data_IF_505647087927
#
_entry.id   IF_505647087927
#
_cell.length_a   1.000
_cell.length_b   1.000
_cell.length_c   1.000
_cell.angle_alpha   90.00
_cell.angle_beta   90.00
_cell.angle_gamma   90.00
#
_symmetry.space_group_name_H-M   'P 1'
#
loop_
_entity.id
_entity.type
_entity.pdbx_description
1 polymer ?
#
# COMPACT_ATOMS: atom_id res chain seq x y z
N UNK A 1 -19.09 -20.42 -0.42
CA UNK A 1 -18.05 -19.39 -0.36
C UNK A 1 -18.73 -18.71 -1.73
N UNK A 2 -20.09 -18.31 -2.07
CA UNK A 2 -20.43 -17.73 -3.51
C UNK A 2 -20.26 -15.89 -3.29
N UNK A 3 -20.96 -15.40 -2.21
CA UNK A 3 -21.11 -14.32 -1.86
C UNK A 3 -19.92 -13.20 -2.50
N UNK A 4 -18.73 -13.45 -1.81
CA UNK A 4 -17.25 -12.58 -1.95
C UNK A 4 -16.87 -12.00 -3.79
N UNK A 5 -17.11 -13.16 -4.36
CA UNK A 5 -17.43 -13.16 -5.90
C UNK A 5 -18.26 -12.15 -6.79
N UNK A 6 -19.69 -12.42 -5.91
CA UNK A 6 -20.95 -11.23 -6.34
C UNK A 6 -20.66 -9.76 -6.00
N UNK A 7 -20.06 -9.69 -4.93
CA UNK A 7 -19.92 -8.38 -4.66
C UNK A 7 -18.55 -7.68 -5.23
N UNK A 8 -17.57 -8.36 -5.66
CA UNK A 8 -16.90 -8.02 -6.55
C UNK A 8 -17.21 -7.44 -7.91
N UNK A 9 -18.05 -8.14 -8.59
CA UNK A 9 -18.75 -7.85 -9.37
C UNK A 9 -19.38 -6.60 -9.82
N UNK A 10 -20.49 -6.52 -8.65
CA UNK A 10 -20.50 -4.68 -8.42
C UNK A 10 -19.82 -3.87 -8.16
N UNK A 11 -18.44 -3.95 -8.48
CA UNK A 11 -17.54 -3.14 -8.59
C UNK A 11 -17.05 -3.15 -10.39
N UNK A 12 -18.39 -2.83 -10.93
CA UNK A 12 -18.33 -2.73 -12.39
C UNK A 12 -18.41 -1.33 -12.44
N UNK A 13 -17.41 -0.78 -13.30
CA UNK A 13 -17.73 0.73 -13.36
C UNK A 13 -18.64 0.93 -14.31
N UNK A 14 -19.26 -0.23 -15.38
CA UNK A 14 -20.69 0.29 -16.04
C UNK A 14 -21.99 0.52 -15.04
N UNK A 15 -21.49 0.13 -14.38
CA UNK A 15 -22.69 0.03 -13.01
C UNK A 15 -22.63 1.16 -12.18
N UNK A 16 -21.67 1.62 -11.70
CA UNK A 16 -20.97 2.99 -11.08
C UNK A 16 -20.20 3.76 -11.89
N UNK A 17 -20.30 4.53 -12.74
CA UNK A 17 -19.42 4.88 -13.24
C UNK A 17 -18.79 6.19 -12.74
N UNK A 18 -19.46 6.88 -11.70
CA UNK A 18 -19.47 8.13 -10.73
C UNK A 18 -18.61 7.15 -9.63
N UNK A 19 -18.15 6.70 -9.34
CA UNK A 19 -17.59 5.91 -8.13
C UNK A 19 -16.35 6.60 -7.84
N UNK A 20 -16.15 7.82 -6.57
CA UNK A 20 -15.08 8.44 -5.93
C UNK A 20 -14.69 7.85 -4.85
N UNK A 21 -15.71 6.90 -4.29
CA UNK A 21 -14.89 6.39 -3.46
C UNK A 21 -15.34 4.93 -2.86
N UNK A 22 -13.63 4.02 -3.01
CA UNK A 22 -14.18 2.59 -2.93
C UNK A 22 -13.75 1.92 -1.63
N UNK A 23 -14.53 1.15 -0.65
CA UNK A 23 -13.75 0.66 0.45
C UNK A 23 -14.27 -0.88 0.33
N UNK A 24 -13.66 -2.03 0.25
CA UNK A 24 -13.72 -3.05 0.72
C UNK A 24 -12.86 -3.67 2.15
N UNK A 25 -13.51 -4.00 2.97
CA UNK A 25 -13.20 -4.03 4.24
C UNK A 25 -13.54 -5.32 4.31
N UNK A 26 -12.95 -6.81 3.71
CA UNK A 26 -13.20 -7.69 4.00
C UNK A 26 -11.79 -8.23 4.98
N UNK A 27 -12.53 -9.05 6.05
CA UNK A 27 -11.29 -9.32 7.00
C UNK A 27 -11.18 -11.27 6.66
N UNK A 28 -12.14 -11.72 5.40
CA UNK A 28 -12.12 -12.87 5.17
C UNK A 28 -11.44 -13.65 4.34
N UNK A 29 -10.94 -12.04 2.99
CA UNK A 29 -10.31 -12.34 2.07
C UNK A 29 -8.96 -12.70 1.78
N UNK A 30 -8.17 -13.11 3.09
CA UNK A 30 -6.82 -13.06 3.31
C UNK A 30 -5.73 -14.17 2.12
N UNK A 31 -7.34 -14.84 1.31
CA UNK A 31 -6.39 -16.12 0.81
C UNK A 31 -6.86 -16.37 -0.47
N UNK A 32 -8.37 -15.53 -1.19
CA UNK A 32 -8.72 -15.85 -1.95
C UNK A 32 -7.84 -15.45 -3.45
N UNK A 33 -8.13 -15.62 -4.49
CA UNK A 33 -7.61 -15.63 -6.08
C UNK A 33 -7.78 -14.59 -6.44
N UNK A 34 -9.37 -14.16 -5.31
CA UNK A 34 -9.79 -13.22 -6.64
C UNK A 34 -9.24 -11.16 -6.32
N UNK A 35 -8.67 -11.76 -5.48
CA UNK A 35 -7.78 -9.57 -4.98
C UNK A 35 -6.97 -9.32 -6.05
N UNK A 36 -6.46 -10.23 -6.87
CA UNK A 36 -5.19 -9.90 -8.07
C UNK A 36 -6.36 -9.02 -9.23
N UNK A 37 -8.08 -9.57 -9.52
CA UNK A 37 -8.91 -8.92 -10.26
C UNK A 37 -9.35 -8.01 -9.72
N UNK A 38 -9.18 -7.30 -8.79
CA UNK A 38 -9.98 -6.30 -7.57
C UNK A 38 -8.81 -4.71 -7.94
N UNK A 39 -7.61 -5.18 -8.07
CA UNK A 39 -6.59 -4.50 -8.24
C UNK A 39 -6.54 -3.78 -9.24
N UNK A 40 -6.30 -5.04 -10.43
CA UNK A 40 -6.36 -4.74 -12.03
C UNK A 40 -7.63 -3.71 -12.65
N UNK A 41 -8.62 -4.21 -12.03
CA UNK A 41 -9.51 -3.11 -12.02
C UNK A 41 -9.56 -1.99 -11.46
N UNK A 42 -9.26 -2.03 -10.58
CA UNK A 42 -9.07 -0.64 -9.75
C UNK A 42 -7.92 0.33 -10.24
N UNK A 43 -6.76 -0.38 -11.37
CA UNK A 43 -5.56 0.41 -11.77
C UNK A 43 -5.86 0.03 -13.38
N UNK A 44 -6.92 -0.25 -14.38
CA UNK A 44 -7.02 -0.61 -15.06
C UNK A 44 -8.05 0.81 -16.41
N UNK A 45 -7.60 2.13 -15.42
CA UNK A 45 -8.12 3.33 -15.97
C UNK A 45 -9.77 3.75 -16.21
N UNK A 46 -10.28 2.39 -16.29
CA UNK A 46 -12.08 2.30 -15.98
C UNK A 46 -12.37 3.12 -15.26
N UNK A 47 -12.15 3.89 -13.77
CA UNK A 47 -11.94 3.88 -12.76
C UNK A 47 -11.83 5.36 -12.81
N UNK A 48 -11.64 6.29 -13.68
CA UNK A 48 -11.53 7.43 -13.70
C UNK A 48 -11.36 8.82 -12.85
N UNK A 49 -12.98 8.30 -12.01
CA UNK A 49 -13.32 9.27 -11.24
C UNK A 49 -13.03 8.48 -9.41
N UNK A 50 -12.38 7.52 -9.44
CA UNK A 50 -12.18 7.44 -8.68
C UNK A 50 -11.04 7.89 -7.84
N UNK A 51 -11.69 8.35 -6.21
CA UNK A 51 -10.32 9.57 -5.83
C UNK A 51 -9.60 9.03 -4.45
N UNK A 52 -10.32 8.14 -4.10
CA UNK A 52 -10.02 7.11 -2.65
C UNK A 52 -10.40 5.78 -2.50
N UNK A 53 -9.46 4.86 -2.47
CA UNK A 53 -9.74 3.37 -2.39
C UNK A 53 -9.22 2.75 -1.30
N UNK A 54 -10.01 1.93 -0.38
CA UNK A 54 -9.39 1.44 0.64
C UNK A 54 -9.50 0.01 0.57
N UNK A 55 -8.40 -1.01 0.35
CA UNK A 55 -8.47 -2.54 0.24
C UNK A 55 -8.21 -2.44 2.24
N UNK A 56 -8.60 -4.25 1.96
CA UNK A 56 -8.41 -4.90 3.16
C UNK A 56 -6.83 -4.99 4.07
N UNK A 57 -6.66 -4.80 4.80
CA UNK A 57 -5.12 -4.96 5.29
C UNK A 57 -4.71 -5.92 4.97
N UNK A 58 -5.18 -7.34 4.98
CA UNK A 58 -4.59 -8.83 4.25
C UNK A 58 -4.63 -8.66 2.77
N UNK A 59 -4.85 -7.70 1.69
CA UNK A 59 -4.48 -7.88 0.50
C UNK A 59 -3.24 -7.83 0.48
N UNK A 60 -2.81 -8.91 -0.33
CA UNK A 60 -1.64 -9.03 -0.86
C UNK A 60 -1.24 -8.25 -2.39
N UNK A 61 -0.75 -7.01 -2.57
CA UNK A 61 -0.59 -6.59 -3.92
C UNK A 61 0.98 -7.09 -4.41
N UNK A 62 1.04 -8.58 -4.90
CA UNK A 62 1.97 -8.96 -5.61
C UNK A 62 2.57 -8.68 -6.87
N UNK A 63 2.88 -8.05 -7.21
CA UNK A 63 3.18 -7.48 -8.81
C UNK A 63 2.27 -7.35 -10.11
N UNK A 64 1.65 -6.46 -10.34
CA UNK A 64 1.06 -6.75 -10.66
C UNK A 64 1.39 -6.02 -12.41
N UNK A 65 0.87 -6.81 -13.87
CA UNK A 65 1.35 -6.22 -14.66
C UNK A 65 1.23 -4.58 -14.89
N UNK A 66 1.77 -4.03 -16.01
CA UNK A 66 1.77 -2.07 -16.04
C UNK A 66 0.44 -1.97 -15.63
N UNK A 67 0.33 -1.54 -14.30
CA UNK A 67 -1.17 -0.32 -13.97
C UNK A 67 -0.55 0.41 -14.85
N UNK A 68 -2.37 0.54 -15.28
CA UNK A 68 -2.26 1.94 -15.90
C UNK A 68 -2.32 3.48 -15.31
N UNK A 69 -2.26 4.69 -15.95
CA UNK A 69 -2.08 5.51 -14.50
C UNK A 69 -3.44 6.58 -14.01
N UNK A 70 -3.50 6.29 -12.91
CA UNK A 70 -4.98 6.79 -12.32
C UNK A 70 -4.36 8.11 -11.58
N UNK A 71 -4.62 9.25 -12.43
CA UNK A 71 -4.67 10.99 -12.22
C UNK A 71 -5.46 11.06 -11.04
N UNK A 72 -6.72 10.36 -11.08
CA UNK A 72 -8.04 10.81 -10.04
C UNK A 72 -7.80 10.23 -8.39
N UNK A 73 -6.70 9.18 -8.65
CA UNK A 73 -6.67 8.64 -7.01
C UNK A 73 -5.78 9.50 -6.05
N UNK A 74 -6.08 10.14 -5.00
CA UNK A 74 -5.55 11.00 -4.03
C UNK A 74 -5.24 10.55 -2.56
N UNK A 75 -5.78 9.47 -2.28
CA UNK A 75 -5.87 8.31 -1.62
C UNK A 75 -6.24 7.00 -1.40
N UNK A 76 -4.92 6.24 -1.19
CA UNK A 76 -4.55 4.63 -1.18
C UNK A 76 -4.35 4.31 0.34
N UNK A 77 -5.56 3.21 0.49
CA UNK A 77 -5.40 2.32 2.07
C UNK A 77 -5.17 1.18 1.06
N UNK A 78 -4.32 0.53 1.49
CA UNK A 78 -4.09 -0.88 1.17
C UNK A 78 -3.31 -1.86 2.13
N UNK A 79 -3.11 -3.06 1.92
CA UNK A 79 -2.73 -4.30 2.51
C UNK A 79 -1.40 -4.35 2.67
N UNK A 80 -1.23 -5.70 2.70
CA UNK A 80 0.42 -5.82 2.23
C UNK A 80 1.03 -5.25 0.80
N UNK A 81 2.01 -4.61 0.62
CA UNK A 81 2.90 -4.77 -0.42
C UNK A 81 4.70 -4.80 -0.19
N UNK A 82 4.91 -4.98 -1.18
CA UNK A 82 6.31 -5.32 -1.47
C UNK A 82 6.81 -3.61 -2.33
N UNK A 83 8.53 -3.62 -2.20
CA UNK A 83 8.88 -2.89 -2.67
C UNK A 83 8.55 -2.54 -4.44
N UNK A 84 8.46 -3.77 -5.19
CA UNK A 84 7.85 -3.14 -6.14
C UNK A 84 6.38 -3.03 -6.26
N UNK A 85 5.91 -3.60 -5.61
CA UNK A 85 3.82 -3.03 -5.62
C UNK A 85 4.27 -1.38 -5.39
N UNK A 86 5.29 -1.30 -4.70
CA UNK A 86 5.07 0.24 -3.90
C UNK A 86 5.65 0.86 -5.17
N UNK A 87 6.66 0.53 -5.51
CA UNK A 87 7.08 1.65 -7.14
C UNK A 87 6.32 1.73 -8.19
N UNK A 88 4.97 0.68 -9.10
CA UNK A 88 4.30 0.79 -9.08
C UNK A 88 3.07 1.35 -8.40
N UNK A 89 3.00 1.40 -7.49
CA UNK A 89 1.24 2.61 -7.07
C UNK A 89 2.38 3.94 -7.67
N UNK A 90 3.50 4.35 -7.15
CA UNK A 90 3.97 5.76 -7.19
C UNK A 90 4.03 5.78 -8.75
N UNK A 91 4.31 5.27 -9.67
CA UNK A 91 4.37 5.15 -10.94
C UNK A 91 3.13 5.67 -11.45
N UNK A 92 2.14 4.73 -11.32
CA UNK A 92 0.22 4.51 -11.50
C UNK A 92 -0.39 5.79 -10.66
N UNK A 93 -0.02 6.16 -9.88
CA UNK A 93 -0.83 7.19 -9.07
C UNK A 93 0.02 8.56 -8.80
N UNK A 94 -0.14 9.73 -10.03
CA UNK A 94 0.86 10.66 -9.80
C UNK A 94 0.19 12.02 -9.05
N UNK A 95 -1.14 11.92 -8.46
CA UNK A 95 -1.92 12.62 -7.95
C UNK A 95 -2.04 12.35 -6.45
N UNK A 96 -1.21 11.03 -5.48
CA UNK A 96 -1.64 10.60 -4.75
C UNK A 96 -0.73 11.52 -3.41
N UNK A 97 -1.95 11.97 -3.11
CA UNK A 97 -1.54 12.68 -1.80
C UNK A 97 -1.49 12.30 -0.35
N UNK A 98 -2.17 11.09 -0.35
CA UNK A 98 -2.07 9.84 1.11
C UNK A 98 -2.02 8.31 0.67
N UNK A 99 -1.36 8.09 1.16
CA UNK A 99 -0.83 6.56 0.75
C UNK A 99 -0.60 6.17 2.54
N UNK A 100 -1.46 4.41 2.10
CA UNK A 100 -0.95 3.70 3.59
C UNK A 100 -1.13 1.99 3.66
N UNK A 101 -0.46 1.36 3.49
CA UNK A 101 0.18 0.18 3.68
C UNK A 101 0.65 -0.52 4.75
N UNK A 102 1.00 -2.06 4.34
CA UNK A 102 1.65 -3.15 5.50
C UNK A 102 2.75 -2.95 4.36
N UNK A 103 3.85 -3.06 5.04
CA UNK A 103 5.18 -3.55 4.55
C UNK A 103 5.06 -4.83 4.92
N UNK A 104 5.65 -5.83 3.61
CA UNK A 104 6.57 -6.62 3.76
C UNK A 104 8.00 -7.00 2.80
N UNK A 105 8.53 -7.34 3.33
CA UNK A 105 10.28 -7.45 2.90
C UNK A 105 10.15 -8.57 1.44
N UNK A 106 10.94 -8.65 0.81
CA UNK A 106 11.21 -9.49 -0.28
C UNK A 106 12.70 -9.34 -0.17
N UNK A 107 13.36 -10.18 -0.76
CA UNK A 107 14.82 -10.45 -0.53
C UNK A 107 15.42 -9.22 -1.70
N UNK A 108 14.22 -9.01 -2.84
CA UNK A 108 14.87 -8.18 -3.69
C UNK A 108 14.12 -6.79 -3.68
N UNK A 109 15.58 -5.68 -3.17
CA UNK A 109 15.51 -4.54 -3.79
C UNK A 109 15.46 -3.78 -5.33
N UNK A 110 14.55 -3.54 -6.00
CA UNK A 110 14.59 -2.83 -7.20
C UNK A 110 15.79 -1.71 -7.28
N UNK A 111 16.32 -1.65 -8.44
CA UNK A 111 17.18 -0.92 -8.68
C UNK A 111 16.93 0.43 -8.65
N UNK A 112 16.11 1.02 -8.90
CA UNK A 112 15.47 2.14 -8.78
C UNK A 112 14.19 2.26 -8.16
N UNK A 113 13.90 3.61 -7.82
CA UNK A 113 12.62 4.09 -7.57
C UNK A 113 12.40 5.62 -7.70
N UNK A 114 11.53 5.75 -8.81
CA UNK A 114 11.02 7.41 -9.17
C UNK A 114 10.39 8.35 -7.72
N UNK A 115 11.26 8.98 -7.68
CA UNK A 115 10.05 10.39 -6.42
C UNK A 115 9.41 10.50 -7.00
N UNK A 116 8.32 11.05 -5.67
CA UNK A 116 7.22 10.82 -5.56
C UNK A 116 6.79 12.64 -4.82
N UNK A 117 6.77 13.01 -5.80
CA UNK A 117 6.18 14.63 -5.45
C UNK A 117 5.04 15.19 -4.51
N UNK A 118 4.22 14.59 -4.70
CA UNK A 118 3.01 14.85 -4.49
C UNK A 118 2.24 14.41 -3.16
N UNK A 119 3.05 12.90 -2.39
CA UNK A 119 2.64 12.50 -1.60
C UNK A 119 3.06 13.60 -0.48
N UNK A 120 2.20 13.74 0.56
CA UNK A 120 2.15 14.83 1.92
C UNK A 120 2.03 13.78 2.80
N UNK A 121 1.33 12.50 2.68
CA UNK A 121 1.08 11.81 4.25
C UNK A 121 1.21 10.37 3.83
N UNK A 122 2.38 9.62 4.55
CA UNK A 122 2.42 8.20 4.37
C UNK A 122 2.35 7.37 5.68
N UNK A 123 1.62 6.25 5.90
CA UNK A 123 1.71 5.41 6.80
C UNK A 123 1.98 4.38 6.15
N UNK A 124 2.86 4.57 7.31
CA UNK A 124 3.76 2.60 7.10
C UNK A 124 3.41 1.48 8.45
N UNK A 125 3.05 -0.03 7.83
CA UNK A 125 2.69 -0.33 9.26
C UNK A 125 3.38 -1.60 9.20
N UNK A 126 4.19 -1.81 10.01
CA UNK A 126 4.97 -3.37 10.32
C UNK A 126 3.95 -4.51 11.26
N UNK A 127 2.91 -5.01 10.03
CA UNK A 127 2.50 -6.30 10.95
C UNK A 127 3.09 -7.64 10.70
N UNK A 128 4.12 -8.03 10.04
CA UNK A 128 4.82 -9.47 10.14
C UNK A 128 5.70 -9.48 11.10
N UNK A 129 5.36 -11.01 11.95
CA UNK A 129 5.58 -11.53 12.97
C UNK A 129 7.22 -11.79 13.31
N UNK A 130 8.30 -12.16 12.48
CA UNK A 130 9.26 -12.05 12.65
C UNK A 130 10.43 -11.67 11.77
N UNK A 131 10.10 -10.24 11.55
CA UNK A 131 11.50 -9.31 10.84
C UNK A 131 11.82 -7.92 11.68
N UNK A 132 12.88 -8.09 11.98
CA UNK A 132 13.31 -6.78 12.69
C UNK A 132 12.81 -5.13 11.80
N UNK A 133 12.53 -4.25 11.57
CA UNK A 133 12.91 -3.15 10.84
C UNK A 133 14.38 -3.06 10.21
N UNK A 134 14.27 -2.81 9.26
CA UNK A 134 15.88 -2.56 8.13
C UNK A 134 15.33 -0.99 8.17
N UNK A 135 16.26 -0.17 8.80
CA UNK A 135 16.53 1.05 8.26
C UNK A 135 16.33 1.41 7.17
N UNK A 136 17.49 0.43 6.14
CA UNK A 136 17.31 0.62 4.74
C UNK A 136 15.97 0.25 3.82
N UNK A 137 15.05 -0.42 4.57
CA UNK A 137 13.68 -0.62 3.90
C UNK A 137 12.97 0.76 3.84
N UNK A 138 13.13 1.16 5.17
CA UNK A 138 12.01 2.19 5.53
C UNK A 138 12.99 3.58 4.55
N UNK A 139 14.47 3.89 5.06
CA UNK A 139 15.37 5.29 4.03
C UNK A 139 14.61 4.74 2.75
N UNK A 140 14.55 3.46 1.97
CA UNK A 140 13.80 3.17 0.42
C UNK A 140 12.45 3.87 0.10
N UNK A 141 11.87 3.69 1.75
CA UNK A 141 10.22 3.83 1.38
C UNK A 141 10.38 5.69 1.52
N UNK A 142 11.30 6.32 1.89
CA UNK A 142 11.06 7.73 2.21
C UNK A 142 12.31 8.61 1.02
N UNK A 143 12.84 8.07 0.82
CA UNK A 143 13.68 8.81 -0.42
C UNK A 143 13.36 8.90 -1.40
N UNK A 144 12.18 7.92 -1.35
CA UNK A 144 10.90 8.22 -3.07
C UNK A 144 9.76 9.29 -2.85
N UNK A 145 9.43 9.87 -1.53
CA UNK A 145 8.47 10.70 -0.77
C UNK A 145 9.31 12.14 -0.33
N UNK A 146 10.09 12.98 -1.07
CA UNK A 146 10.93 13.82 -0.49
C UNK A 146 10.05 14.96 0.14
N UNK A 147 8.84 15.27 0.00
CA UNK A 147 8.10 16.60 0.22
C UNK A 147 7.28 16.04 1.15
N UNK A 148 7.43 14.60 2.05
CA UNK A 148 6.03 14.40 3.01
C UNK A 148 6.55 15.27 4.04
N UNK A 149 5.09 15.45 4.28
CA UNK A 149 4.37 16.54 5.81
C UNK A 149 4.31 15.82 7.26
N UNK A 150 3.96 14.32 6.86
CA UNK A 150 3.29 13.75 7.80
C UNK A 150 3.46 12.37 7.51
N UNK A 151 4.28 11.50 8.63
CA UNK A 151 5.11 10.10 8.47
C UNK A 151 4.20 9.59 9.67
N UNK A 152 3.53 8.58 9.85
CA UNK A 152 3.04 7.39 10.64
C UNK A 152 3.11 6.11 10.05
N UNK A 153 4.27 5.84 11.49
CA UNK A 153 4.91 4.31 11.67
C UNK A 153 4.83 3.79 12.90
N UNK A 154 3.41 2.58 12.30
CA UNK A 154 2.73 1.72 13.59
C UNK A 154 3.70 0.41 13.45
N UNK A 155 4.55 -0.12 14.34
CA UNK A 155 5.32 -1.12 14.64
C UNK A 155 4.46 -2.42 15.80
N UNK A 156 3.80 -3.67 15.24
CA UNK A 156 3.86 -4.47 15.95
C UNK A 156 5.03 -5.40 16.52
N UNK A 157 4.98 -5.40 18.06
CA UNK A 157 6.08 -5.80 18.75
C UNK A 157 5.27 -6.74 19.69
N UNK A 158 5.88 -8.43 19.66
CA UNK A 158 5.69 -9.19 20.48
C UNK A 158 5.96 -9.19 21.72
N UNK A 159 5.27 -9.22 22.56
CA UNK A 159 6.25 -8.98 24.07
C UNK A 159 7.15 -10.12 24.33
N UNK A 160 7.42 -10.63 23.79
CA UNK A 160 8.46 -12.09 23.40
C UNK A 160 9.78 -11.18 22.92
N UNK A 161 9.58 -10.55 21.88
CA UNK A 161 10.83 -10.02 21.50
C UNK A 161 11.08 -8.41 21.84
N UNK A 162 9.88 -7.86 22.65
CA UNK A 162 10.90 -6.47 23.35
C UNK A 162 11.33 -5.90 23.79
N UNK A 163 12.56 -6.71 24.75
CA UNK A 163 13.50 -6.51 25.24
C UNK A 163 14.47 -6.64 23.95
N UNK A 164 14.46 -7.14 22.89
CA UNK A 164 15.79 -7.38 21.76
C UNK A 164 15.55 -5.58 21.24
N UNK A 165 13.90 -5.48 20.74
CA UNK A 165 13.32 -4.44 19.68
C UNK A 165 13.31 -2.94 20.65
N UNK A 166 13.53 -2.83 21.83
CA UNK A 166 13.91 -1.40 22.22
C UNK A 166 14.98 -0.72 22.69
N UNK A 167 15.71 -1.52 22.74
CA UNK A 167 16.98 -1.64 23.45
C UNK A 167 18.15 -0.65 21.83
N UNK A 168 17.88 -0.98 20.76
CA UNK A 168 18.56 -0.73 19.71
C UNK A 168 18.11 0.54 18.58
N UNK A 169 16.83 0.94 19.19
CA UNK A 169 16.43 1.79 18.06
C UNK A 169 16.48 3.41 18.57
N UNK A 170 17.12 3.83 18.05
CA UNK A 170 17.09 5.53 17.98
C UNK A 170 16.74 6.20 16.37
N UNK A 171 15.33 6.17 16.31
CA UNK A 171 14.86 6.77 15.49
C UNK A 171 14.87 8.30 14.86
N UNK A 172 15.33 8.77 15.92
CA UNK A 172 15.29 10.51 15.60
C UNK A 172 16.95 10.60 15.38
N UNK A 173 18.20 9.75 15.76
CA UNK A 173 19.22 10.14 15.43
C UNK A 173 19.91 10.09 14.05
N UNK A 174 18.80 9.83 13.26
CA UNK A 174 19.18 9.67 11.47
C UNK A 174 18.29 10.80 10.56
N UNK A 175 17.27 11.77 11.30
CA UNK A 175 16.61 12.99 11.32
C UNK A 175 16.79 13.96 11.63
N UNK A 176 18.40 14.38 11.41
CA UNK A 176 19.25 15.74 11.61
C UNK A 176 20.10 15.96 10.23
#
# INVERSE_FOLDING_TARGET
MHTTYQQIKQVDNHILPYLKHLSIQNMHLSLSTDLPDICNKIFSNDSSHLQSCFLSNKTIIKRTQQWMQMPSLRVLKVGLINLLAYKATLSSCPNLYSFKFITFVETEIPSEIKSHLNIKRLILKNDYFFQSWDNRIIETYLSCVPNLEQLCMYRHIFSSNMKNCLMNYDWCASLI
#
